data_IF_570337271773
#
_entry.id   IF_570337271773
#
_cell.length_a   1.000
_cell.length_b   1.000
_cell.length_c   1.000
_cell.angle_alpha   90.00
_cell.angle_beta   90.00
_cell.angle_gamma   90.00
#
_symmetry.space_group_name_H-M   'P 1'
#
loop_
_entity.id
_entity.type
_entity.pdbx_description
1 polymer ?
#
# COMPACT_ATOMS: atom_id res chain seq x y z
N UNK A 1 -3.53 8.46 8.70
CA UNK A 1 -4.61 8.59 7.30
C UNK A 1 -2.90 8.64 6.18
N UNK A 2 -3.27 8.00 5.21
CA UNK A 2 -1.99 7.36 4.32
C UNK A 2 -2.48 8.56 3.19
N UNK A 3 -1.56 8.91 2.68
CA UNK A 3 -1.81 9.75 1.20
C UNK A 3 -1.68 9.16 0.18
N UNK A 4 -2.56 8.07 -0.32
CA UNK A 4 -2.82 6.88 -0.92
C UNK A 4 -3.50 7.99 -2.47
N UNK A 5 -4.27 8.51 -2.41
CA UNK A 5 -5.50 8.92 -3.16
C UNK A 5 -4.41 9.63 -4.41
N UNK A 6 -4.17 10.38 -4.42
CA UNK A 6 -2.87 11.38 -4.93
C UNK A 6 -1.75 10.15 -6.15
N UNK A 7 -1.38 9.46 -5.18
CA UNK A 7 -0.13 8.38 -6.09
C UNK A 7 -1.46 7.18 -6.48
N UNK A 8 -2.49 7.28 -6.46
CA UNK A 8 -3.54 6.15 -6.99
C UNK A 8 -3.93 7.06 -8.15
N UNK A 9 -4.57 8.29 -8.05
CA UNK A 9 -4.91 8.73 -9.59
C UNK A 9 -3.74 8.65 -10.46
N UNK A 10 -2.31 8.64 -10.21
CA UNK A 10 -1.04 9.08 -10.90
C UNK A 10 -1.23 7.42 -11.64
N UNK A 11 -1.55 6.69 -10.59
CA UNK A 11 -1.30 5.31 -10.88
C UNK A 11 -3.00 5.23 -12.08
N UNK A 12 -3.77 5.15 -11.96
CA UNK A 12 -5.15 5.13 -12.70
C UNK A 12 -4.71 6.02 -13.81
N UNK A 13 -4.24 6.93 -14.11
CA UNK A 13 -3.67 7.94 -15.65
C UNK A 13 -2.63 7.37 -16.37
N UNK A 14 -1.88 5.92 -15.46
CA UNK A 14 -0.54 5.72 -16.07
C UNK A 14 -1.01 4.73 -16.73
N UNK A 15 -1.90 4.01 -16.40
CA UNK A 15 -2.62 2.71 -16.44
C UNK A 15 -3.60 2.39 -17.83
N UNK A 16 -4.21 3.84 -17.83
CA UNK A 16 -5.41 3.66 -19.00
C UNK A 16 -4.65 4.91 -20.39
N UNK A 17 -3.66 5.58 -20.13
CA UNK A 17 -2.95 6.22 -21.14
C UNK A 17 -2.54 5.45 -22.09
N UNK A 18 -1.54 4.44 -21.98
CA UNK A 18 -0.83 3.53 -22.82
C UNK A 18 -1.41 2.86 -23.92
N UNK A 19 -2.93 2.28 -23.51
CA UNK A 19 -3.92 1.48 -23.76
C UNK A 19 -4.76 2.05 -24.62
N UNK A 20 -4.92 3.69 -24.27
CA UNK A 20 -5.62 4.53 -25.00
C UNK A 20 -4.86 5.43 -26.42
N UNK A 21 -3.99 5.06 -25.89
CA UNK A 21 -2.60 5.11 -27.44
C UNK A 21 -2.69 4.29 -28.18
N UNK A 22 -2.44 3.29 -27.63
CA UNK A 22 -2.30 2.00 -28.65
C UNK A 22 -3.79 2.04 -29.25
N UNK A 23 -4.74 1.89 -28.75
CA UNK A 23 -6.22 2.01 -29.59
C UNK A 23 -6.17 2.71 -30.63
N UNK A 24 -6.02 4.14 -30.36
CA UNK A 24 -6.16 5.21 -30.67
C UNK A 24 -5.03 5.12 -32.38
N UNK A 25 -4.07 4.51 -32.05
CA UNK A 25 -3.19 4.17 -33.41
C UNK A 25 -3.23 2.79 -33.88
N UNK A 26 -4.44 2.19 -34.01
CA UNK A 26 -4.74 0.85 -34.63
C UNK A 26 -4.02 0.06 -33.62
N UNK A 27 -3.28 0.31 -32.49
CA UNK A 27 -2.13 -1.28 -32.53
C UNK A 27 -2.67 -2.05 -31.41
N UNK A 28 -3.72 -1.78 -30.79
CA UNK A 28 -4.29 -3.05 -29.61
C UNK A 28 -5.92 -2.75 -30.48
N UNK A 29 -6.66 -3.65 -29.96
CA UNK A 29 -8.14 -3.93 -29.93
C UNK A 29 -8.77 -3.22 -28.86
N UNK A 30 -9.90 -2.48 -29.36
CA UNK A 30 -10.95 -1.72 -28.33
C UNK A 30 -10.83 -2.52 -26.78
N UNK A 31 -10.79 -3.64 -26.61
CA UNK A 31 -11.11 -4.43 -25.75
C UNK A 31 -10.40 -4.47 -24.91
N UNK A 32 -8.91 -3.81 -25.50
CA UNK A 32 -7.77 -3.78 -23.78
C UNK A 32 -8.43 -2.59 -23.34
N UNK A 33 -9.39 -1.62 -23.27
CA UNK A 33 -9.92 -0.19 -22.97
C UNK A 33 -11.01 -1.20 -21.59
N UNK A 34 -12.07 -2.07 -21.34
CA UNK A 34 -11.80 -2.48 -20.38
C UNK A 34 -10.77 -3.47 -19.43
N UNK A 35 -10.03 -3.53 -19.62
CA UNK A 35 -9.05 -4.28 -18.89
C UNK A 35 -8.55 -2.86 -17.89
N UNK A 36 -9.08 -1.59 -17.86
CA UNK A 36 -8.36 -0.68 -16.93
C UNK A 36 -9.64 -0.58 -15.74
N UNK A 37 -10.84 -1.35 -16.20
CA UNK A 37 -11.53 -1.67 -14.78
C UNK A 37 -11.09 -2.42 -13.95
N UNK A 38 -11.06 -3.64 -14.35
CA UNK A 38 -10.60 -4.93 -14.07
C UNK A 38 -9.33 -4.84 -13.11
N UNK A 39 -8.53 -3.95 -13.88
CA UNK A 39 -7.17 -3.96 -13.14
C UNK A 39 -7.14 -3.03 -11.91
N UNK A 40 -7.99 -1.68 -12.08
CA UNK A 40 -7.77 -0.53 -11.23
C UNK A 40 -9.05 -0.34 -10.05
N UNK A 41 -10.49 -1.23 -10.52
CA UNK A 41 -11.22 -1.02 -9.44
C UNK A 41 -10.85 -1.80 -8.03
N UNK A 42 -10.48 -3.03 -8.21
CA UNK A 42 -9.76 -3.64 -7.35
C UNK A 42 -8.88 -2.73 -6.32
N UNK A 43 -7.99 -2.32 -6.84
CA UNK A 43 -7.05 -1.25 -6.19
C UNK A 43 -7.42 -0.59 -5.62
N UNK A 44 -8.34 0.25 -5.97
CA UNK A 44 -9.22 1.22 -5.20
C UNK A 44 -10.42 1.18 -4.03
N UNK A 45 -10.81 -0.24 -4.44
CA UNK A 45 -11.80 -0.63 -3.37
C UNK A 45 -10.55 -1.08 -1.68
N UNK A 46 -9.51 -1.32 -2.05
CA UNK A 46 -8.45 -1.38 -1.31
C UNK A 46 -8.23 -0.42 -0.75
N UNK A 47 -7.74 0.65 -1.32
CA UNK A 47 -7.22 1.85 -0.86
C UNK A 47 -8.53 2.30 -0.14
N UNK A 48 -9.85 2.30 -0.48
CA UNK A 48 -10.66 3.01 0.52
C UNK A 48 -10.84 1.64 1.46
N UNK A 49 -10.88 0.60 1.71
CA UNK A 49 -11.39 -0.02 2.91
C UNK A 49 -10.09 0.49 3.93
N UNK A 50 -8.44 0.16 3.40
CA UNK A 50 -7.48 0.34 4.33
C UNK A 50 -7.86 2.36 4.90
N UNK A 51 -8.11 2.83 4.12
CA UNK A 51 -7.95 4.37 4.68
C UNK A 51 -9.13 4.32 5.63
N UNK A 52 -10.64 3.75 5.67
CA UNK A 52 -11.34 3.43 6.32
C UNK A 52 -11.25 2.95 7.63
N UNK A 53 -10.39 1.90 7.38
CA UNK A 53 -9.65 1.25 9.02
C UNK A 53 -8.56 2.20 9.73
N UNK A 54 -7.87 2.97 8.94
CA UNK A 54 -7.16 3.98 9.25
C UNK A 54 -7.69 4.71 10.09
N UNK A 55 -8.78 5.14 10.05
CA UNK A 55 -9.10 6.37 10.53
C UNK A 55 -10.36 5.47 11.72
N UNK A 56 -10.64 4.17 11.33
CA UNK A 56 -11.37 3.34 12.86
C UNK A 56 -9.87 3.04 14.09
N UNK A 57 -9.12 2.83 13.46
CA UNK A 57 -7.67 2.44 14.14
C UNK A 57 -6.98 3.77 14.71
N UNK A 58 -7.35 5.23 14.72
CA UNK A 58 -7.27 6.31 14.96
C UNK A 58 -8.02 6.47 16.23
N UNK A 59 -9.63 6.66 16.14
CA UNK A 59 -10.55 6.36 16.88
C UNK A 59 -10.12 5.90 18.47
N UNK A 60 -9.65 4.56 18.29
CA UNK A 60 -8.98 3.77 19.82
C UNK A 60 -7.94 4.55 20.16
N UNK A 61 -6.97 5.40 19.79
CA UNK A 61 -6.25 6.33 19.90
C UNK A 61 -6.59 7.78 20.71
N UNK A 62 -7.65 8.17 20.38
CA UNK A 62 -8.43 9.39 20.62
C UNK A 62 -9.19 8.93 21.85
N UNK A 63 -9.78 7.92 21.67
CA UNK A 63 -10.86 7.44 23.09
C UNK A 63 -9.66 6.99 24.14
N UNK A 64 -8.50 6.08 23.97
CA UNK A 64 -7.58 6.16 24.75
C UNK A 64 -7.11 7.39 25.70
N UNK A 65 -6.67 8.68 24.64
CA UNK A 65 -5.92 9.82 25.29
C UNK A 65 -7.18 10.65 25.86
N UNK A 66 -8.58 9.83 25.28
CA UNK A 66 -9.56 10.72 26.13
C UNK A 66 -9.94 12.07 25.37
N UNK A 67 -9.50 12.77 23.82
CA UNK A 67 -9.99 13.63 23.55
C UNK A 67 -11.30 13.56 22.72
N UNK A 68 -12.16 12.66 22.95
CA UNK A 68 -13.24 12.54 22.91
C UNK A 68 -14.39 13.26 23.82
N UNK A 69 -13.68 13.32 24.65
CA UNK A 69 -14.22 13.74 26.20
C UNK A 69 -15.14 14.65 26.09
N UNK A 70 -16.36 15.35 26.19
CA UNK A 70 -17.05 16.90 26.53
C UNK A 70 -16.25 18.07 27.48
N UNK A 71 -15.63 17.88 27.86
CA UNK A 71 -15.18 18.83 28.83
C UNK A 71 -13.81 18.81 28.80
N UNK A 72 -13.57 19.75 29.80
CA UNK A 72 -11.64 20.11 29.33
C UNK A 72 -11.29 19.58 31.18
N UNK A 73 -12.35 19.62 32.19
CA UNK A 73 -12.22 18.98 33.32
C UNK A 73 -11.85 17.77 33.16
N UNK A 74 -12.98 16.44 32.11
CA UNK A 74 -12.84 15.16 32.10
C UNK A 74 -11.84 14.74 31.18
N UNK A 75 -10.90 15.32 29.96
CA UNK A 75 -9.84 15.68 29.43
C UNK A 75 -8.59 15.38 30.40
N UNK A 76 -8.38 16.35 31.05
CA UNK A 76 -7.16 16.81 32.36
C UNK A 76 -7.41 15.58 33.25
N UNK A 77 -8.74 14.98 33.59
CA UNK A 77 -8.73 13.80 34.20
C UNK A 77 -8.46 12.64 33.46
N UNK A 78 -8.11 12.29 32.30
CA UNK A 78 -8.05 11.14 31.59
C UNK A 78 -6.70 11.50 31.95
N UNK A 79 -5.72 12.53 31.01
CA UNK A 79 -4.57 13.13 31.39
C UNK A 79 -3.53 12.47 32.32
N UNK A 80 -4.52 12.70 33.85
CA UNK A 80 -3.26 12.70 35.02
C UNK A 80 -3.33 11.54 35.51
N UNK A 81 -4.48 10.73 35.09
CA UNK A 81 -4.57 9.10 35.04
C UNK A 81 -3.56 8.32 34.10
N UNK A 82 -3.45 8.88 33.38
CA UNK A 82 -2.64 8.38 32.32
C UNK A 82 -1.11 8.85 32.49
N UNK A 83 -1.11 9.61 33.24
CA UNK A 83 0.13 10.37 33.66
C UNK A 83 0.99 9.61 35.42
N UNK A 84 0.10 8.80 35.92
CA UNK A 84 0.15 8.17 37.23
C UNK A 84 1.04 7.16 37.60
N UNK A 85 1.76 7.22 38.24
CA UNK A 85 2.56 6.15 38.71
C UNK A 85 1.47 5.20 39.31
N UNK A 86 0.92 4.79 39.23
CA UNK A 86 -0.33 3.39 39.93
C UNK A 86 -0.67 2.55 39.02
N UNK A 87 -0.90 1.28 39.78
CA UNK A 87 -1.26 -0.08 38.76
C UNK A 87 -2.10 0.78 37.65
N UNK A 88 -3.51 1.61 38.25
CA UNK A 88 -4.52 2.11 36.94
C UNK A 88 -3.64 2.82 36.02
N UNK A 89 -3.12 3.31 36.61
CA UNK A 89 -1.82 4.14 35.28
C UNK A 89 -1.10 3.51 34.18
N UNK A 90 0.22 2.28 34.77
CA UNK A 90 0.03 1.15 33.78
C UNK A 90 -1.00 0.41 33.32
N UNK A 91 -2.06 0.29 33.26
CA UNK A 91 -3.03 -0.30 32.49
C UNK A 91 -3.26 0.47 31.32
N UNK A 92 -3.43 1.70 31.71
CA UNK A 92 -3.96 2.90 31.02
C UNK A 92 -3.17 2.72 29.49
N UNK A 93 -1.75 2.96 30.30
CA UNK A 93 -0.57 3.11 29.58
C UNK A 93 -0.55 2.45 28.35
N UNK A 94 -0.37 0.92 28.99
CA UNK A 94 -0.23 0.29 28.33
C UNK A 94 -1.27 -0.23 26.86
N UNK A 95 -2.34 0.17 27.41
CA UNK A 95 -3.68 0.86 26.24
C UNK A 95 -3.08 1.38 25.43
N UNK A 96 -2.99 2.57 25.87
CA UNK A 96 -2.69 3.94 25.15
C UNK A 96 -1.26 3.37 23.86
N UNK A 97 -0.04 3.13 24.16
CA UNK A 97 0.73 2.37 23.53
C UNK A 97 0.25 1.36 22.20
N UNK A 98 -0.45 0.11 22.90
CA UNK A 98 -1.37 -0.70 22.29
C UNK A 98 -1.97 0.10 20.91
N UNK A 99 -2.94 0.95 21.21
CA UNK A 99 -3.61 2.09 20.18
C UNK A 99 -2.66 2.06 19.15
N UNK A 100 -1.63 3.16 19.50
CA UNK A 100 -0.78 4.10 18.64
C UNK A 100 0.17 3.07 17.74
N UNK A 101 0.19 1.87 18.48
CA UNK A 101 1.21 0.76 17.82
C UNK A 101 0.13 0.21 16.68
N UNK A 102 -0.93 -0.03 17.27
CA UNK A 102 -1.72 -0.55 16.18
C UNK A 102 -2.29 0.09 14.88
N UNK A 103 -2.07 2.07 15.30
CA UNK A 103 -2.54 2.89 14.19
C UNK A 103 -1.21 3.33 13.55
N UNK A 104 -0.44 2.75 13.61
CA UNK A 104 0.96 2.83 13.03
C UNK A 104 1.13 1.73 12.07
N UNK A 105 0.62 0.62 12.23
CA UNK A 105 0.10 0.05 10.65
C UNK A 105 -0.15 0.63 9.45
N UNK A 106 -0.88 1.80 9.69
CA UNK A 106 -0.87 2.65 8.31
C UNK A 106 -0.10 3.30 8.24
N UNK A 107 0.98 3.84 7.88
CA UNK A 107 2.12 4.36 8.06
C UNK A 107 3.48 3.62 7.44
N UNK A 108 3.23 2.15 7.17
CA UNK A 108 3.53 1.24 6.77
C UNK A 108 3.31 0.61 5.63
N UNK A 109 2.05 0.75 5.15
CA UNK A 109 1.25 -0.76 4.44
C UNK A 109 1.90 -0.50 2.81
N UNK A 110 3.12 -1.12 3.26
CA UNK A 110 3.88 -0.80 1.73
C UNK A 110 3.24 -1.71 0.57
N UNK A 111 2.61 -3.25 0.83
CA UNK A 111 2.26 -3.84 0.21
C UNK A 111 0.16 -3.49 -0.79
N UNK A 112 0.05 -2.45 0.10
CA UNK A 112 -1.28 -1.73 -0.56
C UNK A 112 -0.37 -0.72 -1.33
N UNK A 113 0.89 0.05 -0.91
CA UNK A 113 1.21 0.92 -1.84
C UNK A 113 1.97 0.38 -3.21
N UNK A 114 2.45 -0.60 -3.00
CA UNK A 114 3.07 -1.20 -3.67
C UNK A 114 2.95 -2.78 -4.62
N UNK A 115 2.63 -3.45 -4.21
CA UNK A 115 2.28 -4.85 -4.22
C UNK A 115 0.86 -5.19 -5.20
N UNK A 116 0.86 -4.38 -5.76
CA UNK A 116 -0.49 -4.57 -7.01
C UNK A 116 -0.30 -5.75 -7.81
N UNK A 117 -0.99 -6.97 -7.84
CA UNK A 117 -1.01 -7.74 -8.88
C UNK A 117 -2.40 -7.93 -9.36
N UNK A 118 -2.53 -7.36 -10.98
CA UNK A 118 -3.18 -7.55 -11.87
C UNK A 118 -3.96 -8.82 -12.16
N UNK A 119 -4.95 -9.53 -12.62
CA UNK A 119 -5.78 -10.58 -12.65
C UNK A 119 -7.06 -10.73 -13.91
N UNK A 120 -6.44 -10.53 -15.25
CA UNK A 120 -7.26 -10.31 -16.31
C UNK A 120 -6.97 -10.84 -17.44
N UNK A 121 -7.92 -11.33 -18.45
CA UNK A 121 -7.92 -11.67 -20.01
C UNK A 121 -6.25 -11.48 -20.86
N UNK A 122 -6.31 -10.56 -20.46
CA UNK A 122 -5.07 -9.62 -21.17
C UNK A 122 -3.44 -10.10 -20.67
N UNK A 123 -3.73 -10.59 -19.49
CA UNK A 123 -2.44 -11.19 -18.76
C UNK A 123 -2.28 -12.65 -18.51
N UNK A 124 -1.18 -12.78 -19.76
CA UNK A 124 -1.01 -14.33 -20.06
C UNK A 124 -0.13 -14.84 -18.76
N UNK A 125 -0.85 -16.17 -18.19
CA UNK A 125 -0.47 -16.68 -17.16
C UNK A 125 -0.19 -18.20 -17.16
N UNK A 126 -0.04 -18.65 -18.98
CA UNK A 126 -0.61 -19.87 -19.32
C UNK A 126 1.01 -20.81 -18.93
N UNK A 127 1.93 -20.21 -19.13
CA UNK A 127 3.68 -20.81 -19.04
C UNK A 127 3.56 -20.92 -16.62
N UNK A 128 2.80 -20.40 -15.90
CA UNK A 128 2.95 -20.35 -14.89
C UNK A 128 2.71 -21.27 -14.57
N UNK A 129 3.02 -21.97 -13.61
CA UNK A 129 2.93 -23.38 -13.00
C UNK A 129 1.69 -23.34 -11.63
N UNK A 130 1.81 -22.09 -11.21
CA UNK A 130 1.19 -22.47 -9.80
C UNK A 130 0.13 -20.69 -10.19
N UNK A 131 -0.84 -20.56 -9.05
CA UNK A 131 -1.67 -18.92 -9.05
C UNK A 131 -0.49 -18.02 -8.10
N UNK A 132 -0.37 -16.92 -8.34
CA UNK A 132 0.34 -16.02 -7.62
C UNK A 132 -0.55 -16.38 -6.39
N UNK A 133 0.09 -16.20 -5.00
CA UNK A 133 0.34 -15.97 -3.55
C UNK A 133 0.96 -15.17 -3.28
N UNK A 134 0.48 -15.13 -1.86
CA UNK A 134 1.68 -14.07 -1.50
C UNK A 134 2.44 -14.74 -0.54
N UNK A 135 3.90 -14.70 -0.63
CA UNK A 135 4.67 -15.58 0.41
C UNK A 135 6.09 -14.87 1.25
N UNK A 136 7.17 -15.66 1.89
CA UNK A 136 7.65 -14.90 2.64
C UNK A 136 6.69 -13.93 3.77
N UNK A 137 7.01 -12.43 3.70
CA UNK A 137 6.50 -11.61 5.21
C UNK A 137 5.17 -11.20 4.59
N UNK A 138 5.06 -10.87 3.14
CA UNK A 138 3.66 -10.78 2.42
C UNK A 138 2.71 -11.51 2.49
N UNK A 139 2.98 -13.35 3.07
CA UNK A 139 2.02 -14.23 3.72
C UNK A 139 1.53 -13.84 5.04
N UNK A 140 2.56 -13.06 5.84
CA UNK A 140 1.98 -12.68 7.45
C UNK A 140 1.70 -11.24 7.55
N UNK A 141 1.49 -10.29 6.64
CA UNK A 141 0.74 -9.17 6.82
C UNK A 141 0.97 -8.36 4.79
N UNK A 142 -0.86 -8.87 4.28
CA UNK A 142 -0.49 -8.68 2.81
C UNK A 142 -1.18 -6.84 2.58
N UNK A 143 -0.75 -6.07 3.83
CA UNK A 143 -0.93 -4.64 4.30
C UNK A 143 0.67 -4.33 4.05
N UNK A 144 1.39 -4.65 4.85
CA UNK A 144 2.73 -4.20 5.45
C UNK A 144 3.72 -4.47 4.54
N UNK A 145 3.87 -5.73 4.30
CA UNK A 145 5.01 -6.27 3.65
C UNK A 145 5.26 -6.38 2.08
N UNK A 146 5.65 -5.50 1.33
CA UNK A 146 5.62 -5.79 -0.25
C UNK A 146 6.67 -6.36 -0.74
N UNK A 147 6.52 -8.28 -0.99
CA UNK A 147 7.58 -8.82 -1.52
C UNK A 147 7.76 -8.70 -2.91
N UNK A 148 8.65 -8.11 -3.91
CA UNK A 148 8.58 -8.27 -5.02
C UNK A 148 8.97 -9.79 -5.75
N UNK A 149 8.14 -9.52 -6.59
CA UNK A 149 7.46 -10.91 -7.93
C UNK A 149 7.77 -10.55 -9.12
N UNK A 150 7.85 -11.64 -9.74
CA UNK A 150 7.64 -11.88 -11.00
C UNK A 150 6.65 -12.40 -12.15
N UNK A 151 5.70 -12.28 -11.11
CA UNK A 151 4.57 -12.91 -11.53
C UNK A 151 3.73 -12.43 -12.60
N UNK A 152 3.02 -12.31 -13.79
CA UNK A 152 1.76 -11.66 -14.74
C UNK A 152 1.22 -11.38 -13.89
N UNK A 153 1.25 -9.96 -14.20
CA UNK A 153 0.27 -8.90 -13.65
C UNK A 153 1.25 -8.53 -12.18
N UNK A 154 2.11 -8.50 -11.72
CA UNK A 154 2.89 -7.78 -10.60
C UNK A 154 3.32 -6.64 -11.15
N UNK A 155 3.57 -5.49 -10.36
CA UNK A 155 4.63 -5.07 -10.88
C UNK A 155 6.17 -5.33 -11.02
N UNK A 156 6.97 -5.12 -11.91
CA UNK A 156 8.27 -5.99 -12.05
C UNK A 156 8.70 -5.09 -11.17
N UNK A 157 9.95 -6.38 -10.27
CA UNK A 157 10.86 -5.46 -9.72
C UNK A 157 11.85 -5.02 -9.74
N UNK A 158 12.09 -3.80 -8.85
CA UNK A 158 13.39 -2.96 -9.12
C UNK A 158 14.66 -3.86 -9.05
N UNK A 159 15.41 -3.75 -9.52
CA UNK A 159 17.01 -3.92 -9.41
C UNK A 159 18.08 -3.02 -10.49
N UNK A 160 19.29 -3.31 -9.80
CA UNK A 160 20.46 -2.33 -10.28
C UNK A 160 21.01 -2.85 -11.34
N UNK A 161 20.94 -2.90 -12.62
CA UNK A 161 21.30 -3.44 -13.48
C UNK A 161 22.94 -3.08 -13.84
N UNK A 162 23.22 -2.03 -12.95
CA UNK A 162 24.38 -1.10 -12.71
C UNK A 162 24.41 -0.05 -11.75
N UNK A 163 25.65 0.49 -11.36
CA UNK A 163 26.22 1.26 -9.92
C UNK A 163 25.01 2.74 -10.50
N UNK A 164 24.75 3.11 -9.44
CA UNK A 164 24.09 4.36 -9.36
C UNK A 164 24.64 5.56 -9.70
N UNK A 165 26.02 5.70 -9.65
CA UNK A 165 26.74 7.09 -10.95
C UNK A 165 27.38 6.14 -12.01
N UNK A 166 26.54 6.24 -13.21
CA UNK A 166 26.84 6.04 -14.84
C UNK A 166 28.63 6.22 -14.51
N UNK A 167 29.73 5.09 -14.77
CA UNK A 167 30.95 5.62 -14.97
C UNK A 167 30.81 5.41 -16.29
N UNK A 168 31.96 5.95 -17.20
CA UNK A 168 32.71 5.93 -18.25
C UNK A 168 32.77 5.14 -19.00
N UNK A 169 32.90 3.78 -18.64
CA UNK A 169 33.34 2.36 -18.66
C UNK A 169 32.26 1.87 -19.48
N UNK A 170 31.02 2.20 -19.84
CA UNK A 170 29.92 1.38 -20.64
C UNK A 170 29.49 1.37 -22.12
N UNK A 171 30.43 2.50 -22.28
CA UNK A 171 30.32 2.67 -23.81
C UNK A 171 31.60 2.07 -24.67
N UNK A 172 31.89 1.35 -25.14
CA UNK A 172 33.12 0.95 -26.24
C UNK A 172 33.29 -0.68 -25.37
N UNK A 173 32.44 -1.81 -25.88
CA UNK A 173 32.67 -3.09 -25.93
C UNK A 173 32.16 -3.53 -27.77
N UNK A 174 32.34 -2.67 -28.90
CA UNK A 174 32.26 -3.25 -30.00
C UNK A 174 33.50 -3.61 -30.11
N UNK A 175 34.33 -4.15 -30.66
CA UNK A 175 35.55 -5.36 -31.12
C UNK A 175 35.76 -6.54 -31.03
N UNK A 176 35.06 -7.71 -30.92
CA UNK A 176 35.71 -8.78 -31.68
C UNK A 176 34.70 -9.96 -31.84
#
# INVERSE_FOLDING_TARGET
MNVLESNTCIQDAFNLAWKAAYVHFGLADKSVLDTYSTERQPVGKAIITRANQAFRDHSNVWEAQGTLTKTLSDRKAVWEKLSSDTKKGEVRHKAFRKAITSASHEFHALCIEMGQCYSDDVIHTADESEKYSFSGRGAEDDILYYEPYTYPGCRLPHVWLNTSIPGHSYVLNREA
#
